data_IF_698834413256
#
_entry.id   IF_698834413256
#
_cell.length_a   1.000
_cell.length_b   1.000
_cell.length_c   1.000
_cell.angle_alpha   90.00
_cell.angle_beta   90.00
_cell.angle_gamma   90.00
#
_symmetry.space_group_name_H-M   'P 1'
#
loop_
_entity.id
_entity.type
_entity.pdbx_description
1 polymer ?
#
# COMPACT_ATOMS: atom_id res chain seq x y z
N UNK A 1 -1.04 -10.16 -4.14
CA UNK A 1 -0.42 -9.12 -3.51
C UNK A 1 -0.87 -9.21 -1.89
N UNK A 2 0.56 -9.37 -0.92
CA UNK A 2 0.09 -9.47 0.35
C UNK A 2 -0.01 -8.55 1.15
N UNK A 3 -1.15 -8.65 1.98
CA UNK A 3 -1.24 -7.65 3.14
C UNK A 3 -0.69 -8.19 4.64
N UNK A 4 0.19 -7.52 5.28
CA UNK A 4 0.11 -8.26 6.35
C UNK A 4 -1.06 -8.37 7.64
N UNK A 5 -1.20 -8.36 8.83
CA UNK A 5 -1.68 -8.69 9.82
C UNK A 5 -2.76 -7.55 10.68
N UNK A 6 -1.38 -5.94 10.31
CA UNK A 6 -2.33 -4.99 10.98
C UNK A 6 -2.93 -4.26 9.92
N UNK A 7 -1.85 -4.25 8.53
CA UNK A 7 -2.42 -3.29 7.67
C UNK A 7 -4.06 -4.23 7.19
N UNK A 8 -4.24 -5.46 7.08
CA UNK A 8 -5.76 -5.76 7.03
C UNK A 8 -6.51 -5.70 8.11
N UNK A 9 -6.20 -5.29 9.52
CA UNK A 9 -6.67 -4.66 10.30
C UNK A 9 -7.11 -2.87 10.38
N UNK A 10 -6.39 -2.50 9.90
CA UNK A 10 -6.49 -1.22 9.34
C UNK A 10 -7.54 -1.19 8.07
N UNK A 11 -7.52 -1.87 7.14
CA UNK A 11 -7.88 -1.71 5.91
C UNK A 11 -9.24 -2.48 6.05
N UNK A 12 -9.68 -2.93 7.28
CA UNK A 12 -10.74 -3.84 7.45
C UNK A 12 -12.17 -3.25 7.05
N UNK A 13 -12.79 -1.92 7.13
CA UNK A 13 -13.76 -1.15 6.95
C UNK A 13 -14.10 -1.28 5.24
N UNK A 14 -12.95 -1.00 4.69
CA UNK A 14 -12.57 -1.25 2.80
C UNK A 14 -12.64 -2.24 2.46
N UNK A 15 -12.18 -2.94 2.98
CA UNK A 15 -12.00 -4.87 2.28
C UNK A 15 -13.29 -5.45 2.03
N UNK A 16 -14.47 -4.96 2.66
CA UNK A 16 -15.67 -5.91 1.99
C UNK A 16 -16.70 -4.85 1.20
N UNK A 17 -16.21 -3.81 0.33
CA UNK A 17 -16.61 -3.24 -0.24
C UNK A 17 -17.20 -4.14 -1.96
N UNK A 18 -18.31 -3.52 -2.33
CA UNK A 18 -18.30 -3.59 -3.70
C UNK A 18 -17.50 -3.97 -4.61
N UNK A 19 -16.91 -4.62 -5.42
CA UNK A 19 -15.56 -4.84 -6.10
C UNK A 19 -15.86 -3.32 -6.92
N UNK A 20 -16.65 -3.26 -7.53
CA UNK A 20 -16.97 -2.10 -9.07
C UNK A 20 -16.50 -1.07 -8.34
N UNK A 21 -16.40 -0.73 -6.97
CA UNK A 21 -16.56 0.31 -6.32
C UNK A 21 -14.58 0.75 -6.15
N UNK A 22 -14.04 1.88 -5.82
CA UNK A 22 -13.36 2.61 -5.29
C UNK A 22 -12.85 1.94 -3.46
N UNK A 23 -11.80 1.21 -3.67
CA UNK A 23 -11.42 1.03 -1.84
C UNK A 23 -11.93 2.55 -1.41
N UNK A 24 -11.30 3.58 -1.65
CA UNK A 24 -10.99 4.59 -0.94
C UNK A 24 -11.66 5.85 -1.81
N UNK A 25 -12.39 6.36 -1.12
CA UNK A 25 -13.20 7.50 -1.86
C UNK A 25 -13.53 9.28 -1.23
N UNK A 26 -12.57 10.08 -1.99
CA UNK A 26 -12.88 11.48 -1.38
C UNK A 26 -13.89 12.05 -0.92
N UNK A 27 -15.02 11.74 -1.52
CA UNK A 27 -16.30 12.29 -0.39
C UNK A 27 -16.54 11.41 1.02
N UNK A 28 -15.57 10.68 1.13
CA UNK A 28 -15.48 9.96 2.50
C UNK A 28 -14.76 11.06 3.88
N UNK A 29 -13.76 11.87 3.06
CA UNK A 29 -12.60 12.37 3.65
C UNK A 29 -12.88 14.22 4.14
N UNK A 30 -14.10 14.46 3.19
CA UNK A 30 -14.48 16.10 2.98
C UNK A 30 -15.64 16.34 4.78
N UNK A 31 -14.70 16.33 5.19
CA UNK A 31 -15.80 16.63 6.59
C UNK A 31 -15.98 18.09 6.96
N UNK A 32 -15.55 19.03 5.38
CA UNK A 32 -16.11 20.27 4.92
C UNK A 32 -17.06 19.52 3.68
N UNK A 33 -18.89 20.05 4.54
CA UNK A 33 -19.63 19.77 3.52
C UNK A 33 -19.94 20.60 2.58
N UNK A 34 -19.55 19.70 1.53
CA UNK A 34 -19.91 20.25 0.04
C UNK A 34 -18.88 20.27 -1.18
N UNK A 35 -19.18 18.83 -1.88
CA UNK A 35 -19.34 19.44 -3.26
C UNK A 35 -19.88 17.42 -4.34
N UNK A 36 -21.00 18.01 -4.60
CA UNK A 36 -21.59 17.15 -5.75
C UNK A 36 -20.59 16.43 -6.58
N UNK A 37 -19.85 17.48 -6.58
CA UNK A 37 -18.56 16.69 -7.78
C UNK A 37 -17.69 16.14 -7.51
N UNK A 38 -17.36 15.42 -5.93
CA UNK A 38 -16.55 13.81 -5.72
C UNK A 38 -17.32 13.19 -5.75
N UNK A 39 -18.45 12.90 -5.58
CA UNK A 39 -19.02 11.57 -5.46
C UNK A 39 -19.03 10.59 -6.79
N UNK A 40 -18.33 9.28 -6.60
CA UNK A 40 -17.81 8.29 -7.22
C UNK A 40 -16.18 8.31 -7.98
N UNK A 41 -15.49 9.71 -7.80
CA UNK A 41 -14.38 9.53 -8.43
C UNK A 41 -13.46 9.12 -7.05
N UNK A 42 -12.42 8.77 -8.12
CA UNK A 42 -11.24 7.62 -7.24
C UNK A 42 -10.25 9.70 -6.80
N UNK A 43 -9.32 9.01 -6.03
CA UNK A 43 -8.34 10.02 -5.45
C UNK A 43 -7.35 10.21 -6.90
N UNK A 44 -6.99 12.46 -6.56
CA UNK A 44 -6.40 12.15 -7.87
C UNK A 44 -4.83 11.87 -7.31
N UNK A 45 -3.54 11.28 -8.13
CA UNK A 45 -2.61 10.91 -7.75
C UNK A 45 -1.78 11.76 -6.79
N UNK A 46 -1.82 12.74 -7.09
CA UNK A 46 -1.27 13.95 -6.03
C UNK A 46 -1.75 14.66 -5.03
N UNK A 47 -2.87 13.76 -4.41
CA UNK A 47 -4.18 14.04 -3.28
C UNK A 47 -3.45 13.21 -2.33
N UNK A 48 -2.83 12.28 -2.39
CA UNK A 48 -1.95 10.94 -1.05
C UNK A 48 -1.06 11.84 -0.61
N UNK A 49 -0.12 12.65 -1.35
CA UNK A 49 1.34 13.13 -1.15
C UNK A 49 0.88 14.61 0.06
N UNK A 50 -0.43 15.10 -0.74
CA UNK A 50 -1.19 16.61 -0.20
C UNK A 50 -1.48 16.27 0.73
N UNK A 51 -1.96 14.92 1.01
CA UNK A 51 -2.52 14.05 2.66
C UNK A 51 -1.25 13.85 3.84
N UNK A 52 -0.57 13.33 3.24
CA UNK A 52 0.77 13.09 4.17
C UNK A 52 1.43 14.71 4.42
N UNK A 53 1.76 15.22 3.73
CA UNK A 53 2.43 16.34 3.69
C UNK A 53 1.99 17.39 5.00
N UNK A 54 0.36 17.51 4.98
CA UNK A 54 -0.62 18.06 5.93
C UNK A 54 -0.69 17.33 7.54
N UNK A 55 -0.36 16.23 7.34
CA UNK A 55 -0.51 15.26 8.60
C UNK A 55 0.69 15.81 9.19
N UNK A 56 2.27 15.64 8.83
CA UNK A 56 3.54 15.96 8.83
C UNK A 56 3.42 17.05 9.48
N UNK A 57 2.92 18.04 8.62
CA UNK A 57 2.73 19.55 9.07
C UNK A 57 2.01 19.52 10.68
N UNK A 58 0.83 18.93 10.68
CA UNK A 58 0.17 18.69 11.62
C UNK A 58 0.76 18.17 12.96
N UNK A 59 1.80 17.22 12.83
CA UNK A 59 2.29 16.37 14.02
C UNK A 59 3.53 17.05 13.95
N UNK A 60 3.97 17.78 13.53
CA UNK A 60 5.83 18.69 13.22
C UNK A 60 6.80 17.79 13.06
N UNK A 61 6.20 16.65 12.45
CA UNK A 61 7.21 15.54 11.69
C UNK A 61 8.06 16.10 10.25
N UNK A 62 9.00 15.83 9.84
CA UNK A 62 9.64 16.50 8.61
C UNK A 62 9.08 15.78 7.55
N UNK A 63 8.13 16.54 6.50
CA UNK A 63 7.15 15.54 5.48
C UNK A 63 8.01 14.37 4.90
N UNK A 64 7.55 13.41 4.24
CA UNK A 64 8.23 12.40 3.45
C UNK A 64 6.66 12.14 2.52
N UNK A 65 7.29 11.64 1.47
CA UNK A 65 6.21 11.24 0.34
C UNK A 65 6.29 9.84 -0.04
N UNK A 66 4.80 9.00 -0.67
CA UNK A 66 4.74 7.85 -0.95
C UNK A 66 5.63 7.11 -1.55
N UNK A 67 6.62 7.04 -1.96
CA UNK A 67 7.15 6.43 -2.36
C UNK A 67 8.51 6.07 -1.52
N UNK A 68 8.75 6.78 -0.20
CA UNK A 68 9.93 6.39 0.67
C UNK A 68 9.09 5.38 1.53
N UNK A 69 8.07 4.99 1.41
CA UNK A 69 7.36 3.84 2.36
C UNK A 69 7.66 3.15 1.50
N UNK A 70 7.42 2.50 -0.08
CA UNK A 70 8.11 1.56 -0.70
C UNK A 70 9.38 1.26 -0.23
N UNK A 71 10.20 2.37 -0.50
CA UNK A 71 11.86 1.84 -0.55
C UNK A 71 11.96 1.84 0.83
N UNK A 72 11.19 2.12 1.95
CA UNK A 72 11.63 1.39 3.50
C UNK A 72 11.23 0.55 3.39
N UNK A 73 10.42 -0.23 3.11
CA UNK A 73 10.05 -1.89 2.75
C UNK A 73 10.94 -2.77 2.25
N UNK A 74 11.00 -2.07 1.49
CA UNK A 74 11.58 -2.78 0.07
C UNK A 74 13.20 -3.38 0.57
N UNK A 75 13.86 -1.90 1.41
CA UNK A 75 14.91 -2.12 2.03
C UNK A 75 14.99 -2.75 3.40
N UNK A 76 14.14 -3.08 3.99
CA UNK A 76 14.26 -3.66 5.40
C UNK A 76 13.47 -5.22 4.70
N UNK A 77 12.75 -5.50 3.70
CA UNK A 77 12.61 -6.74 3.15
C UNK A 77 14.14 -7.52 2.30
N UNK A 78 14.66 -6.60 1.62
CA UNK A 78 16.16 -7.45 1.31
C UNK A 78 17.11 -7.63 2.13
N UNK A 79 17.30 -6.61 3.29
CA UNK A 79 18.01 -6.84 4.55
C UNK A 79 17.86 -8.33 5.49
N UNK A 80 16.10 -8.48 5.48
CA UNK A 80 15.97 -9.48 6.53
C UNK A 80 15.55 -11.28 5.38
N UNK A 81 15.41 -11.08 3.95
CA UNK A 81 15.44 -11.70 3.33
C UNK A 81 15.99 -12.06 1.74
N UNK A 82 16.78 -10.83 1.68
CA UNK A 82 17.46 -11.45 0.15
C UNK A 82 16.83 -10.23 -0.68
N UNK A 83 17.64 -10.43 -1.84
CA UNK A 83 17.39 -9.62 -2.96
C UNK A 83 15.78 -10.06 -3.93
N UNK A 84 15.65 -11.24 -3.98
CA UNK A 84 14.66 -11.98 -4.41
C UNK A 84 13.14 -11.98 -4.03
N UNK A 85 13.73 -11.74 -2.70
CA UNK A 85 12.14 -11.52 -1.46
C UNK A 85 11.85 -9.86 -1.83
N UNK A 86 12.57 -9.05 -2.04
CA UNK A 86 12.45 -7.94 -2.41
C UNK A 86 11.81 -8.20 -3.62
N UNK A 87 12.17 -8.22 -4.91
CA UNK A 87 11.78 -8.30 -6.01
C UNK A 87 10.00 -8.76 -6.52
N UNK A 88 9.86 -9.62 -5.77
CA UNK A 88 9.10 -10.75 -5.63
C UNK A 88 7.54 -9.63 -4.76
N UNK A 89 8.34 -9.79 -4.20
CA UNK A 89 7.38 -8.51 -2.65
C UNK A 89 6.93 -6.75 -3.08
N UNK A 90 7.75 -6.34 -3.75
CA UNK A 90 8.02 -4.84 -4.79
C UNK A 90 7.04 -5.36 -6.05
N UNK A 91 6.97 -6.23 -6.52
CA UNK A 91 5.79 -6.63 -8.23
C UNK A 91 6.78 -6.35 -9.27
N UNK A 92 8.30 -6.38 -8.87
CA UNK A 92 9.01 -6.36 -10.50
C UNK A 92 9.25 -7.77 -11.42
N UNK A 93 8.17 -7.64 -12.10
CA UNK A 93 8.01 -8.46 -12.95
C UNK A 93 9.13 -8.87 -13.57
N UNK A 94 10.18 -9.74 -13.96
CA UNK A 94 10.28 -10.15 -14.43
C UNK A 94 10.35 -11.47 -14.35
N UNK A 95 9.02 -11.76 -15.24
CA UNK A 95 8.63 -13.12 -15.55
C UNK A 95 9.16 -13.95 -16.51
N UNK A 96 10.00 -14.57 -15.98
CA UNK A 96 10.12 -15.46 -16.86
C UNK A 96 10.93 -16.51 -15.94
N UNK A 97 10.04 -17.00 -14.66
CA UNK A 97 10.66 -17.96 -13.72
C UNK A 97 9.52 -19.17 -13.69
N UNK A 98 9.78 -20.21 -13.91
CA UNK A 98 9.06 -21.81 -14.02
C UNK A 98 8.18 -21.98 -12.91
N UNK A 99 7.04 -22.66 -13.06
CA UNK A 99 5.57 -22.77 -12.03
C UNK A 99 6.33 -22.86 -10.78
N UNK A 100 7.66 -23.73 -10.58
CA UNK A 100 8.47 -24.46 -9.18
C UNK A 100 8.85 -22.81 -8.23
N UNK A 101 9.26 -21.91 -9.49
CA UNK A 101 9.56 -20.61 -8.33
C UNK A 101 8.48 -19.71 -8.43
N UNK A 102 7.57 -19.66 -8.62
CA UNK A 102 6.23 -19.12 -8.59
C UNK A 102 5.29 -19.14 -6.94
N UNK A 103 5.64 -20.62 -6.89
CA UNK A 103 5.13 -20.83 -5.39
C UNK A 103 5.83 -20.95 -4.45
N UNK A 104 7.31 -21.14 -4.57
CA UNK A 104 8.06 -20.40 -3.81
C UNK A 104 8.48 -19.17 -3.30
N UNK A 105 8.23 -18.30 -4.35
CA UNK A 105 7.87 -16.21 -4.31
C UNK A 105 6.67 -16.12 -3.52
N UNK A 106 5.18 -17.38 -3.87
CA UNK A 106 3.91 -16.58 -2.81
C UNK A 106 4.43 -17.28 -1.16
N UNK A 107 4.96 -18.01 -1.13
CA UNK A 107 5.44 -18.47 0.46
C UNK A 107 6.34 -17.60 1.20
N UNK A 108 6.96 -17.28 -0.09
CA UNK A 108 8.32 -16.31 0.92
C UNK A 108 7.37 -14.96 1.16
N UNK A 109 6.93 -14.58 -0.51
CA UNK A 109 5.82 -13.24 -0.23
C UNK A 109 5.45 -13.00 1.16
N UNK A 110 4.44 -13.88 1.46
CA UNK A 110 3.35 -14.43 2.82
C UNK A 110 3.75 -14.57 3.73
N UNK A 111 4.87 -15.20 4.13
CA UNK A 111 5.91 -14.90 5.14
C UNK A 111 6.45 -13.38 5.66
N UNK A 112 6.70 -13.05 4.71
CA UNK A 112 7.54 -11.53 4.27
C UNK A 112 6.16 -10.89 5.04
N UNK A 113 4.62 -10.73 4.52
CA UNK A 113 4.01 -10.11 5.03
C UNK A 113 3.28 -10.69 6.63
N UNK A 114 3.42 -11.65 6.70
CA UNK A 114 3.19 -12.20 8.43
C UNK A 114 4.52 -11.33 9.25
N UNK A 115 5.33 -11.14 8.69
CA UNK A 115 7.13 -10.90 9.70
C UNK A 115 6.86 -9.04 9.96
N UNK A 116 6.77 -8.71 8.50
CA UNK A 116 6.56 -6.91 8.63
C UNK A 116 5.73 -6.46 8.69
N UNK A 117 4.17 -6.94 8.54
CA UNK A 117 2.95 -5.85 8.52
C UNK A 117 1.80 -6.07 9.57
#
# INVERSE_FOLDING_TARGET
>A
MFLGEKAQTILRPWLHRDPETYCFQPAESDMRKSRTTTVGKPYRRDSYALAIRRACEKVGIKPWSPNQLRHTLLTRVRKEFGLEAAQVFGGHARADVTQIYAERDEELAAKVARMIG
#
